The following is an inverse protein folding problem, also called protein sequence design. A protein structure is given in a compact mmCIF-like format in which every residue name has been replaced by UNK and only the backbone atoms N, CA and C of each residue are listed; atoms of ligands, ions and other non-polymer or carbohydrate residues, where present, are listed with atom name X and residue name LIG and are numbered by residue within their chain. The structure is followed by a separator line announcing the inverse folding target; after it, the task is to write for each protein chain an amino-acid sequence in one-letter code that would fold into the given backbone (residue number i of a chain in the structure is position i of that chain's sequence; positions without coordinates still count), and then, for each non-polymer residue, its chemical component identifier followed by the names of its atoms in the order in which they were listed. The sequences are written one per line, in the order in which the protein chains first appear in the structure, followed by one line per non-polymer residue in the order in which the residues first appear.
data_IF_320309571219
#
_entry.id   IF_320309571219
#
_cell.length_a   1.000
_cell.length_b   1.000
_cell.length_c   1.000
_cell.angle_alpha   90.00
_cell.angle_beta   90.00
_cell.angle_gamma   90.00
#
_symmetry.space_group_name_H-M   'P 1'
#
loop_
_entity.id
_entity.type
_entity.pdbx_description
1 polymer ?
#
# COMPACT_ATOMS: atom_id res chain seq x y z
N UNK A 1 -47.51 -40.71 -27.05
CA UNK A 1 -48.43 -40.45 -26.05
C UNK A 1 -49.15 -38.97 -25.48
N UNK A 2 -49.17 -38.07 -26.59
CA UNK A 2 -50.72 -36.92 -26.05
C UNK A 2 -50.14 -36.27 -24.95
N UNK A 3 -50.35 -34.74 -25.26
CA UNK A 3 -50.86 -34.10 -25.71
C UNK A 3 -50.96 -32.32 -25.15
N UNK A 4 -50.73 -31.34 -26.03
CA UNK A 4 -50.78 -30.04 -25.47
C UNK A 4 -52.59 -29.86 -25.68
N UNK A 5 -53.07 -28.87 -25.48
CA UNK A 5 -52.88 -27.55 -25.72
C UNK A 5 -53.24 -26.53 -24.20
N UNK A 6 -53.48 -25.07 -24.45
CA UNK A 6 -53.77 -24.10 -25.34
C UNK A 6 -53.57 -22.30 -24.29
N UNK A 7 -53.37 -21.62 -24.61
CA UNK A 7 -53.69 -20.61 -25.51
C UNK A 7 -54.75 -19.36 -24.04
N UNK A 8 -54.50 -18.43 -24.60
CA UNK A 8 -55.79 -17.20 -24.16
C UNK A 8 -54.71 -15.93 -23.79
N UNK A 9 -54.82 -15.19 -25.28
CA UNK A 9 -54.43 -13.93 -25.77
C UNK A 9 -55.86 -12.90 -25.19
N UNK A 10 -55.52 -11.75 -24.78
CA UNK A 10 -56.51 -10.48 -24.26
C UNK A 10 -55.81 -9.20 -24.44
N UNK A 11 -55.99 -8.24 -25.62
CA UNK A 11 -55.40 -7.24 -25.89
C UNK A 11 -56.06 -6.27 -25.41
N UNK A 12 -56.05 -5.03 -24.96
CA UNK A 12 -56.52 -3.61 -25.62
C UNK A 12 -56.74 -3.04 -24.07
N UNK A 13 -56.12 -1.66 -24.56
CA UNK A 13 -56.51 -0.66 -23.80
C UNK A 13 -55.99 0.37 -23.63
N UNK A 14 -55.63 1.60 -25.24
CA UNK A 14 -55.00 2.87 -24.53
C UNK A 14 -56.19 3.59 -24.48
N UNK A 15 -55.29 4.80 -23.62
CA UNK A 15 -56.40 6.55 -23.63
C UNK A 15 -55.45 6.79 -22.20
N UNK A 16 -55.37 8.06 -22.45
CA UNK A 16 -55.22 9.50 -22.76
C UNK A 16 -54.68 10.62 -21.58
N UNK A 17 -54.15 11.30 -22.68
CA UNK A 17 -53.33 12.79 -22.28
C UNK A 17 -54.36 13.21 -20.81
N UNK A 18 -53.52 13.92 -20.15
CA UNK A 18 -54.25 14.91 -19.44
C UNK A 18 -52.55 15.60 -18.85
N UNK A 19 -53.09 17.07 -19.07
CA UNK A 19 -52.17 18.21 -19.33
C UNK A 19 -51.71 18.66 -17.54
N UNK A 20 -50.58 19.51 -17.73
CA UNK A 20 -50.01 20.71 -16.59
C UNK A 20 -51.50 21.51 -16.40
N UNK A 21 -50.97 22.15 -14.73
CA UNK A 21 -50.24 23.04 -15.06
C UNK A 21 -49.07 23.38 -13.82
N UNK A 22 -48.01 24.50 -13.98
CA UNK A 22 -47.37 24.91 -13.18
C UNK A 22 -48.08 25.36 -11.98
N UNK A 23 -47.29 25.24 -10.91
CA UNK A 23 -47.70 26.95 -9.79
C UNK A 23 -45.97 26.56 -9.51
N UNK A 24 -45.46 27.71 -10.04
CA UNK A 24 -44.77 28.71 -8.63
C UNK A 24 -44.56 28.89 -7.61
N UNK A 25 -44.06 28.54 -6.54
CA UNK A 25 -43.96 28.96 -4.99
C UNK A 25 -42.65 29.02 -4.87
N UNK A 26 -42.37 30.60 -4.85
CA UNK A 26 -41.03 31.21 -4.45
C UNK A 26 -40.70 30.99 -2.42
N UNK A 27 -40.11 30.11 -2.44
CA UNK A 27 -39.70 30.43 -0.71
C UNK A 27 -37.62 30.14 -0.96
N UNK A 28 -37.45 31.58 -0.99
CA UNK A 28 -36.10 32.20 -0.20
C UNK A 28 -36.06 31.41 0.44
N UNK A 29 -34.73 30.38 0.96
CA UNK A 29 -34.24 30.07 1.91
C UNK A 29 -32.90 30.72 1.47
N UNK A 30 -32.08 31.41 2.50
CA UNK A 30 -30.92 31.77 2.56
C UNK A 30 -29.52 30.68 3.14
N UNK A 31 -29.12 29.78 2.08
CA UNK A 31 -28.03 29.06 2.04
C UNK A 31 -26.78 29.58 2.59
N UNK A 32 -26.48 30.07 4.02
CA UNK A 32 -25.06 30.26 4.17
C UNK A 32 -23.79 29.69 3.25
N UNK A 33 -22.92 29.90 2.70
CA UNK A 33 -21.74 29.59 2.20
C UNK A 33 -20.97 28.54 2.65
N UNK A 34 -21.22 27.43 2.30
CA UNK A 34 -20.13 25.99 2.98
C UNK A 34 -18.91 26.94 1.69
N UNK A 35 -18.01 27.32 2.42
CA UNK A 35 -16.70 27.20 1.72
C UNK A 35 -16.57 26.38 1.45
N UNK A 36 -16.44 25.29 0.53
CA UNK A 36 -15.62 24.40 -0.65
C UNK A 36 -14.59 25.26 -0.74
N UNK A 37 -13.50 25.09 0.24
CA UNK A 37 -12.15 25.01 0.40
C UNK A 37 -11.42 23.90 -1.08
N UNK A 38 -11.63 24.36 -1.98
CA UNK A 38 -10.89 23.80 -3.33
C UNK A 38 -9.50 23.94 -3.22
N UNK A 39 -8.84 22.94 -2.62
CA UNK A 39 -7.55 23.07 -2.42
C UNK A 39 -7.34 23.21 -3.95
N UNK A 40 -6.48 24.69 -4.50
CA UNK A 40 -5.67 24.27 -5.38
C UNK A 40 -4.57 23.34 -5.74
N UNK A 41 -4.63 22.50 -6.90
CA UNK A 41 -3.87 21.48 -7.21
C UNK A 41 -2.27 21.90 -6.79
N UNK A 42 -1.50 21.37 -5.72
CA UNK A 42 -0.29 21.67 -5.33
C UNK A 42 0.47 21.37 -6.51
N UNK A 43 0.54 22.05 -7.42
CA UNK A 43 2.03 21.40 -8.37
C UNK A 43 3.33 21.72 -7.90
N UNK A 44 3.60 21.22 -6.92
CA UNK A 44 4.97 20.92 -6.46
C UNK A 44 5.38 19.83 -7.09
N UNK A 45 6.35 20.33 -8.40
CA UNK A 45 7.26 19.64 -8.75
C UNK A 45 8.92 19.66 -8.51
N UNK A 46 8.47 19.58 -7.05
CA UNK A 46 9.79 19.60 -6.44
C UNK A 46 10.71 18.38 -6.53
N UNK A 47 11.41 18.45 -7.38
CA UNK A 47 12.85 17.68 -7.01
C UNK A 47 13.46 17.59 -6.22
N UNK A 48 13.96 16.74 -5.17
CA UNK A 48 14.28 16.92 -3.90
C UNK A 48 15.68 16.41 -3.77
N UNK A 49 16.39 15.22 -4.32
CA UNK A 49 17.02 14.99 -4.00
C UNK A 49 17.92 14.83 -5.95
N UNK A 50 18.90 15.04 -5.68
CA UNK A 50 20.33 14.60 -6.91
C UNK A 50 20.08 13.51 -7.09
N UNK A 51 20.33 13.01 -8.28
CA UNK A 51 21.27 11.28 -8.60
C UNK A 51 22.13 11.36 -7.83
N UNK A 52 21.83 10.10 -6.77
CA UNK A 52 22.83 9.40 -6.04
C UNK A 52 22.49 8.16 -5.35
N UNK A 53 22.84 7.61 -4.14
CA UNK A 53 22.84 7.00 -3.59
C UNK A 53 22.62 7.55 -1.90
N UNK A 54 21.71 7.41 -1.29
CA UNK A 54 20.97 8.14 0.34
C UNK A 54 20.80 7.03 1.23
N UNK A 55 21.44 7.34 2.39
CA UNK A 55 21.06 6.38 3.80
C UNK A 55 20.20 7.14 4.60
N UNK A 56 19.20 6.38 5.14
CA UNK A 56 18.43 6.95 6.06
C UNK A 56 17.87 8.52 5.71
N UNK A 57 17.11 8.78 4.52
CA UNK A 57 15.99 9.23 4.19
C UNK A 57 14.29 9.07 4.49
N UNK A 58 14.42 9.74 5.00
CA UNK A 58 13.19 9.78 6.00
C UNK A 58 12.21 9.01 4.61
N UNK A 59 10.98 8.51 5.23
CA UNK A 59 9.95 7.83 4.15
C UNK A 59 9.28 8.99 3.33
N UNK A 60 8.59 10.34 4.46
CA UNK A 60 8.10 11.51 3.72
C UNK A 60 9.05 11.77 3.24
N UNK A 61 9.99 12.00 3.13
CA UNK A 61 10.59 12.87 2.06
C UNK A 61 10.68 12.48 0.91
N UNK A 62 10.78 10.81 0.84
CA UNK A 62 11.44 9.38 -0.32
C UNK A 62 10.19 9.51 -1.05
N UNK A 63 8.71 9.86 -0.34
CA UNK A 63 7.66 9.88 -1.54
C UNK A 63 6.67 11.13 -1.76
N UNK A 64 7.71 12.07 -1.14
CA UNK A 64 7.54 13.71 -1.43
C UNK A 64 8.44 13.51 -3.06
N UNK A 65 9.47 13.27 -3.16
CA UNK A 65 9.69 13.17 -4.72
C UNK A 65 9.56 12.83 -5.50
N UNK A 66 9.31 13.69 -6.92
CA UNK A 66 8.58 13.14 -7.82
C UNK A 66 8.82 12.44 -9.09
N UNK A 67 10.84 11.60 -8.78
CA UNK A 67 11.04 10.54 -9.32
C UNK A 67 10.14 9.47 -9.56
N UNK A 68 9.89 8.33 -10.86
CA UNK A 68 9.04 7.38 -10.70
C UNK A 68 9.83 6.04 -9.92
N UNK A 69 8.83 5.97 -9.22
CA UNK A 69 9.25 4.59 -8.50
C UNK A 69 8.87 3.38 -8.53
N UNK A 70 8.94 1.91 -8.55
CA UNK A 70 8.72 0.57 -9.19
C UNK A 70 7.41 0.51 -9.04
N UNK A 71 6.57 1.52 -8.49
CA UNK A 71 5.17 1.44 -8.40
C UNK A 71 4.03 2.41 -9.33
N UNK A 72 4.72 3.04 -9.37
CA UNK A 72 4.58 4.17 -10.87
C UNK A 72 4.89 3.44 -12.30
N UNK A 73 6.16 2.91 -12.31
CA UNK A 73 6.51 1.67 -13.43
C UNK A 73 4.96 0.77 -14.02
N UNK A 74 4.61 0.58 -13.16
CA UNK A 74 3.62 -0.81 -12.82
C UNK A 74 2.46 -0.04 -13.34
N UNK A 75 1.87 0.85 -13.02
CA UNK A 75 1.01 1.68 -13.05
C UNK A 75 0.95 2.05 -14.63
N UNK A 76 2.07 2.65 -15.21
CA UNK A 76 2.26 2.96 -16.63
C UNK A 76 2.42 1.57 -17.51
N UNK A 77 2.94 0.52 -16.95
CA UNK A 77 2.47 -0.22 -17.77
C UNK A 77 1.31 -1.18 -17.87
N UNK A 78 0.21 -0.87 -17.19
CA UNK A 78 -0.72 -1.16 -16.81
C UNK A 78 -1.91 -0.27 -17.82
N UNK A 79 -1.89 0.86 -17.43
CA UNK A 79 -2.90 1.88 -17.82
C UNK A 79 -2.04 3.15 -17.77
N UNK A 80 -1.56 4.15 -18.62
CA UNK A 80 -0.69 5.19 -18.91
C UNK A 80 -1.95 6.42 -18.61
N UNK A 81 -2.94 6.14 -19.17
CA UNK A 81 -4.05 7.11 -19.22
C UNK A 81 -4.62 7.26 -17.65
N UNK A 82 -4.93 6.07 -17.24
CA UNK A 82 -5.53 6.23 -15.43
C UNK A 82 -4.00 6.51 -14.58
N UNK A 83 -2.68 6.33 -14.72
CA UNK A 83 -1.70 6.81 -14.05
C UNK A 83 -1.88 8.11 -14.42
N UNK A 84 -2.17 8.92 -14.67
CA UNK A 84 -1.61 9.89 -15.30
C UNK A 84 -2.97 10.86 -14.81
N UNK A 85 -4.29 10.34 -14.74
CA UNK A 85 -5.22 10.93 -14.06
C UNK A 85 -5.37 10.70 -12.73
N UNK A 86 -4.36 9.99 -12.52
CA UNK A 86 -4.64 9.60 -10.75
C UNK A 86 -3.43 10.78 -10.14
N UNK A 87 -2.72 11.09 -11.45
CA UNK A 87 -1.40 12.47 -10.43
C UNK A 87 -2.05 13.59 -10.51
N UNK A 88 -3.17 13.79 -11.94
CA UNK A 88 -4.00 14.74 -11.81
C UNK A 88 -5.06 15.67 -10.39
N UNK A 89 -5.37 14.27 -10.27
CA UNK A 89 -7.21 14.20 -9.38
C UNK A 89 -6.66 12.70 -8.60
N UNK A 90 -5.51 13.46 -7.57
CA UNK A 90 -5.22 12.51 -6.73
C UNK A 90 -6.67 11.99 -5.58
N UNK A 91 -6.84 11.07 -5.27
CA UNK A 91 -7.67 10.09 -4.36
C UNK A 91 -7.63 10.54 -3.21
N UNK A 92 -8.32 10.99 -1.89
CA UNK A 92 -8.04 10.42 -0.98
C UNK A 92 -7.65 8.70 -0.09
N UNK A 93 -6.70 8.59 -0.48
CA UNK A 93 -6.04 6.77 0.15
C UNK A 93 -6.75 6.83 1.58
N UNK A 94 -7.63 5.71 1.66
CA UNK A 94 -7.74 5.23 3.06
C UNK A 94 -6.68 4.06 3.45
N UNK A 95 -6.17 4.27 4.16
CA UNK A 95 -5.28 3.46 5.04
C UNK A 95 -5.95 2.16 5.64
N UNK A 96 -5.85 1.12 4.77
CA UNK A 96 -6.76 0.11 5.18
C UNK A 96 -5.70 -1.15 6.25
N UNK A 97 -6.95 -1.63 7.07
CA UNK A 97 -5.58 -2.30 8.38
C UNK A 97 -4.79 -3.93 7.52
N UNK A 98 -4.67 -4.13 6.35
CA UNK A 98 -3.97 -4.72 5.45
C UNK A 98 -2.41 -3.99 5.54
N UNK A 99 -2.79 -2.63 4.84
CA UNK A 99 -1.72 -1.51 4.65
C UNK A 99 -0.99 -1.37 6.12
N UNK A 100 -1.59 -0.74 7.31
CA UNK A 100 -1.15 -0.51 8.44
C UNK A 100 -0.25 -2.04 8.87
N UNK A 101 -0.79 -2.60 8.88
CA UNK A 101 0.18 -4.09 8.94
C UNK A 101 0.95 -4.28 8.70
N UNK A 102 1.23 -4.19 7.17
CA UNK A 102 2.45 -4.55 6.06
C UNK A 102 3.27 -3.35 6.62
N UNK A 103 3.23 -1.91 6.96
CA UNK A 103 3.83 -0.61 7.67
C UNK A 103 4.48 -1.22 8.54
N UNK A 104 3.57 -1.62 9.62
CA UNK A 104 4.14 -2.35 10.36
C UNK A 104 5.20 -3.42 11.05
N UNK A 105 4.81 -4.14 10.25
CA UNK A 105 5.89 -5.69 10.21
C UNK A 105 7.14 -4.59 9.31
N UNK A 106 6.81 -4.11 8.11
CA UNK A 106 8.41 -3.28 7.60
C UNK A 106 9.12 -2.75 8.81
N UNK A 107 8.89 -2.00 8.85
CA UNK A 107 8.91 -1.05 10.10
C UNK A 107 9.85 -1.88 11.68
N UNK A 108 8.90 -3.09 11.93
CA UNK A 108 9.60 -4.34 12.87
C UNK A 108 11.03 -4.87 12.59
N UNK A 109 10.59 -5.50 11.41
CA UNK A 109 11.59 -6.27 11.00
C UNK A 109 12.80 -5.27 10.40
N UNK A 110 12.72 -4.02 9.59
CA UNK A 110 14.13 -3.19 9.14
C UNK A 110 14.79 -2.23 10.27
N UNK A 111 14.11 -1.75 10.91
CA UNK A 111 14.29 -0.56 12.68
C UNK A 111 13.89 -1.22 13.94
N UNK A 112 13.46 -2.03 13.73
CA UNK A 112 13.53 -2.47 15.52
C UNK A 112 12.50 -2.37 16.04
N UNK A 113 11.92 -2.78 17.03
CA UNK A 113 10.97 -2.43 18.08
C UNK A 113 10.84 -1.13 18.59
N UNK A 114 12.23 -0.21 18.65
CA UNK A 114 11.95 1.17 18.99
C UNK A 114 11.35 1.87 18.44
N UNK A 115 11.56 1.88 16.80
CA UNK A 115 10.72 2.51 16.29
C UNK A 115 9.42 2.05 15.65
N UNK A 116 8.88 0.19 15.86
CA UNK A 116 7.87 0.45 15.71
C UNK A 116 7.15 0.91 17.13
N UNK A 117 7.22 1.37 18.52
CA UNK A 117 6.83 1.73 19.25
C UNK A 117 6.74 3.43 19.43
N UNK A 118 7.59 3.80 18.23
CA UNK A 118 7.59 5.18 18.31
C UNK A 118 6.47 5.31 17.29
N UNK A 119 6.35 4.87 15.98
CA UNK A 119 5.78 5.25 15.28
C UNK A 119 4.04 4.48 15.21
N UNK A 120 3.94 3.55 15.98
CA UNK A 120 2.61 2.48 16.02
C UNK A 120 1.68 2.67 17.67
N UNK A 121 1.13 2.82 17.65
CA UNK A 121 0.38 2.79 19.15
C UNK A 121 -0.47 1.69 19.24
N UNK A 122 -0.52 0.78 20.03
CA UNK A 122 -1.72 -0.22 20.38
C UNK A 122 -2.98 0.37 21.08
N UNK A 123 -4.28 -0.25 19.81
CA UNK A 123 -5.50 0.32 20.61
C UNK A 123 -6.15 -0.61 21.94
N UNK A 124 -6.32 -0.11 23.04
CA UNK A 124 -6.61 -0.31 24.01
C UNK A 124 -7.56 -1.44 23.57
N UNK A 125 -8.54 -2.23 24.47
CA UNK A 125 -9.14 -3.53 24.49
C UNK A 125 -9.75 -3.29 25.29
N UNK A 126 -11.42 -3.71 25.04
CA UNK A 126 -12.30 -3.22 25.88
C UNK A 126 -12.21 -4.45 26.63
N UNK A 127 -11.66 -5.42 27.10
CA UNK A 127 -11.67 -6.55 28.15
C UNK A 127 -10.12 -5.63 29.23
N UNK A 128 -9.66 -4.43 28.88
CA UNK A 128 -9.16 -4.32 29.92
C UNK A 128 -9.69 -3.44 30.95
N UNK A 129 -10.77 -2.90 30.47
CA UNK A 129 -11.09 -1.99 30.75
C UNK A 129 -13.43 -2.83 31.28
N UNK A 130 -13.26 -4.04 32.43
CA UNK A 130 -14.13 -4.36 32.50
C UNK A 130 -15.60 -3.68 32.59
N UNK A 131 -15.68 -2.69 33.85
CA UNK A 131 -16.51 -2.00 34.20
C UNK A 131 -16.93 -0.80 33.10
N UNK A 132 -16.70 -0.24 32.06
CA UNK A 132 -16.24 0.48 30.99
C UNK A 132 -17.97 0.51 30.54
N UNK A 133 -18.48 1.44 30.09
CA UNK A 133 -19.97 1.15 29.58
C UNK A 133 -19.51 1.37 28.12
N UNK A 134 -19.83 0.55 27.55
CA UNK A 134 -19.26 0.35 25.52
C UNK A 134 -20.38 0.64 25.23
N UNK A 135 -21.83 0.42 25.64
CA UNK A 135 -22.62 -0.03 24.14
C UNK A 135 -23.58 1.06 24.69
N UNK A 136 -24.95 1.87 23.94
CA UNK A 136 -26.38 2.60 24.33
C UNK A 136 -26.62 1.84 25.43
N UNK A 137 -26.58 0.29 25.56
CA UNK A 137 -27.37 -0.24 26.49
C UNK A 137 -26.94 -0.56 27.57
N UNK A 138 -25.20 -0.37 27.69
CA UNK A 138 -24.66 0.04 29.19
C UNK A 138 -25.14 1.42 29.82
N UNK A 139 -25.03 2.20 29.02
CA UNK A 139 -25.30 3.38 29.11
C UNK A 139 -26.66 4.27 29.69
N UNK A 140 -27.50 3.32 28.77
CA UNK A 140 -28.66 3.37 29.56
C UNK A 140 -29.24 2.73 30.43
N UNK A 141 -29.05 1.80 31.11
CA UNK A 141 -28.79 1.19 32.29
C UNK A 141 -28.20 1.69 33.69
N UNK A 142 -27.17 2.10 33.03
CA UNK A 142 -26.42 3.34 33.76
C UNK A 142 -27.20 4.77 33.92
N UNK A 143 -27.83 5.13 33.19
CA UNK A 143 -28.48 6.50 33.31
C UNK A 143 -29.65 6.06 34.26
N UNK A 144 -30.40 5.09 34.07
CA UNK A 144 -31.72 4.52 35.07
C UNK A 144 -30.96 4.47 36.36
N UNK A 145 -29.63 3.58 36.48
CA UNK A 145 -29.09 3.57 38.02
C UNK A 145 -29.20 4.77 38.74
N UNK A 146 -28.51 6.15 38.07
CA UNK A 146 -28.27 7.72 38.88
C UNK A 146 -29.67 8.54 38.39
N UNK A 147 -30.61 7.86 37.70
CA UNK A 147 -31.92 8.53 37.52
C UNK A 147 -31.89 9.78 36.98
N UNK A 148 -30.83 9.44 35.77
CA UNK A 148 -30.85 10.31 34.72
C UNK A 148 -31.94 10.17 33.58
N UNK A 149 -31.87 10.28 32.21
CA UNK A 149 -32.76 10.39 31.23
C UNK A 149 -31.31 10.48 30.10
N UNK A 150 -31.22 9.50 29.69
CA UNK A 150 -30.76 9.28 28.48
C UNK A 150 -31.05 9.89 27.48
N UNK A 151 -30.28 10.83 26.74
CA UNK A 151 -30.65 11.43 25.39
C UNK A 151 -31.07 10.49 24.35
N UNK A 152 -31.65 11.06 22.76
CA UNK A 152 -31.55 9.48 21.87
C UNK A 152 -30.20 9.52 21.42
N UNK A 153 -29.16 10.29 21.50
CA UNK A 153 -28.13 9.67 21.04
C UNK A 153 -26.70 9.41 22.29
N UNK A 154 -25.97 8.54 21.51
CA UNK A 154 -24.50 8.56 22.69
C UNK A 154 -24.27 9.44 23.63
N UNK A 155 -23.99 10.23 22.85
CA UNK A 155 -23.44 11.46 23.39
C UNK A 155 -24.01 12.58 24.57
N UNK A 156 -25.33 12.51 23.96
CA UNK A 156 -26.49 12.72 25.15
C UNK A 156 -26.56 11.91 26.33
N UNK A 157 -26.65 10.53 26.26
CA UNK A 157 -26.41 9.94 27.84
C UNK A 157 -24.91 9.84 27.81
N UNK A 158 -23.97 10.16 27.19
CA UNK A 158 -22.78 10.30 28.24
C UNK A 158 -22.69 11.59 28.76
N UNK A 159 -23.09 12.84 28.20
CA UNK A 159 -23.18 14.13 28.92
C UNK A 159 -23.75 13.90 30.39
N UNK A 160 -25.07 13.06 29.91
CA UNK A 160 -25.87 13.46 30.90
C UNK A 160 -25.61 12.29 32.80
N UNK A 161 -24.72 11.14 32.35
CA UNK A 161 -24.02 10.55 32.77
C UNK A 161 -23.01 11.23 33.28
N UNK A 162 -22.31 11.86 32.66
CA UNK A 162 -20.92 13.10 33.60
C UNK A 162 -21.51 13.76 34.55
N UNK A 163 -22.37 14.61 34.21
CA UNK A 163 -23.34 15.72 35.15
C UNK A 163 -23.26 14.62 36.89
N UNK A 164 -22.95 13.55 37.14
CA UNK A 164 -23.73 12.53 38.05
C UNK A 164 -22.61 12.13 38.34
N UNK A 165 -21.98 11.04 37.44
CA UNK A 165 -20.99 10.59 37.67
C UNK A 165 -19.69 10.81 37.06
N UNK A 166 -18.74 11.56 37.61
CA UNK A 166 -17.71 11.99 37.10
C UNK A 166 -16.47 10.45 36.91
N UNK A 167 -16.68 9.60 37.21
CA UNK A 167 -15.57 8.39 38.14
C UNK A 167 -15.64 7.05 36.81
N UNK A 168 -17.14 6.99 36.55
CA UNK A 168 -17.49 5.71 35.68
C UNK A 168 -16.33 5.88 34.03
N UNK A 169 -16.28 4.95 33.69
CA UNK A 169 -15.97 4.52 32.57
C UNK A 169 -16.43 4.50 31.40
N UNK A 170 -16.61 5.09 30.73
CA UNK A 170 -16.91 4.77 29.22
C UNK A 170 -15.96 4.82 28.05
N UNK A 171 -16.21 3.69 27.73
CA UNK A 171 -15.37 3.21 26.25
C UNK A 171 -14.91 4.36 25.53
N UNK A 172 -15.87 5.06 24.71
CA UNK A 172 -15.98 6.34 23.78
C UNK A 172 -14.81 7.51 24.19
N UNK A 173 -14.84 7.50 25.51
CA UNK A 173 -13.75 8.42 26.28
C UNK A 173 -12.02 8.26 26.42
N UNK A 174 -12.28 6.85 26.52
CA UNK A 174 -11.39 6.38 26.80
C UNK A 174 -10.21 6.02 25.46
N UNK A 175 -11.31 5.75 24.09
CA UNK A 175 -10.66 5.91 22.59
C UNK A 175 -10.57 7.16 22.59
N UNK A 176 -11.39 8.22 22.80
CA UNK A 176 -11.16 9.54 22.23
C UNK A 176 -9.58 10.31 22.74
N UNK A 177 -9.49 9.70 24.12
CA UNK A 177 -8.13 10.09 25.32
C UNK A 177 -7.01 9.35 24.24
N UNK A 178 -7.31 8.43 24.03
CA UNK A 178 -6.30 7.49 23.62
C UNK A 178 -5.15 7.94 22.24
N UNK A 179 -6.32 8.24 21.18
CA UNK A 179 -6.37 8.90 20.07
C UNK A 179 -5.73 10.33 20.18
N UNK A 180 -6.23 11.12 21.34
CA UNK A 180 -5.54 12.58 20.84
C UNK A 180 -3.65 12.76 21.92
N UNK A 181 -3.85 11.18 22.58
CA UNK A 181 -2.72 10.59 23.21
C UNK A 181 -1.55 10.47 22.41
N UNK A 182 -1.78 9.82 21.31
CA UNK A 182 -1.43 9.16 20.21
C UNK A 182 -1.49 10.01 18.44
N UNK A 183 -1.56 11.45 18.90
CA UNK A 183 -2.01 12.38 17.11
C UNK A 183 -0.13 11.81 16.59
N UNK A 184 -0.18 11.64 15.39
CA UNK A 184 0.61 11.34 14.70
C UNK A 184 1.47 10.14 14.81
N UNK A 185 0.44 8.97 15.64
CA UNK A 185 0.59 7.45 15.38
C UNK A 185 -0.47 6.62 14.55
N UNK A 186 0.22 5.36 13.81
CA UNK A 186 -0.80 4.97 13.38
C UNK A 186 -1.13 3.84 14.43
N UNK A 187 -2.59 3.81 14.59
CA UNK A 187 -3.31 2.87 15.33
C UNK A 187 -3.77 1.57 15.53
N UNK A 188 -2.56 0.27 15.89
CA UNK A 188 -3.02 -1.01 15.48
C UNK A 188 -3.87 -1.67 16.80
N UNK A 189 -4.28 -2.74 16.15
CA UNK A 189 -5.18 -3.75 17.32
C UNK A 189 -4.23 -4.26 17.88
N UNK A 190 -4.66 -4.81 19.24
CA UNK A 190 -3.39 -5.78 19.89
C UNK A 190 -3.01 -6.90 19.18
N UNK A 191 -3.73 -7.85 18.91
CA UNK A 191 -3.57 -8.77 17.46
C UNK A 191 -2.92 -8.87 16.89
N UNK A 192 -3.03 -7.79 15.72
CA UNK A 192 -1.99 -7.07 14.77
C UNK A 192 -0.92 -7.19 15.68
N UNK A 193 -0.73 -6.57 16.50
CA UNK A 193 0.73 -6.55 17.37
C UNK A 193 1.67 -7.82 17.79
N UNK A 194 0.55 -8.92 17.83
CA UNK A 194 0.92 -9.95 18.17
C UNK A 194 1.23 -10.77 17.22
N UNK A 195 0.66 -10.53 16.24
CA UNK A 195 1.26 -11.45 14.43
C UNK A 195 2.39 -10.64 14.07
N UNK A 196 2.33 -9.71 14.54
CA UNK A 196 3.95 -9.15 13.99
C UNK A 196 5.31 -9.29 14.33
N UNK A 197 4.64 -9.15 15.94
CA UNK A 197 6.12 -10.26 16.57
C UNK A 197 6.27 -11.53 16.36
N UNK A 198 5.26 -12.51 16.43
CA UNK A 198 5.34 -13.74 15.65
C UNK A 198 6.12 -13.52 14.49
N UNK A 199 5.33 -12.90 13.68
CA UNK A 199 6.39 -12.91 12.40
C UNK A 199 7.58 -12.75 12.12
N UNK A 200 8.25 -11.68 13.01
CA UNK A 200 9.50 -11.16 13.27
C UNK A 200 10.14 -12.35 14.17
N UNK A 201 9.79 -13.37 15.29
CA UNK A 201 10.34 -14.41 15.79
C UNK A 201 10.76 -15.66 14.75
N UNK A 202 9.74 -16.13 14.11
CA UNK A 202 9.42 -16.55 13.00
C UNK A 202 10.38 -16.32 11.70
N UNK A 203 10.71 -14.77 11.32
CA UNK A 203 11.75 -14.54 10.42
C UNK A 203 12.92 -14.92 11.07
N UNK A 204 12.81 -14.66 12.47
CA UNK A 204 14.37 -14.72 12.99
C UNK A 204 14.72 -16.92 13.28
N UNK A 205 13.67 -17.15 13.27
CA UNK A 205 14.36 -18.99 13.26
C UNK A 205 14.34 -19.55 11.70
N UNK A 206 13.98 -18.75 10.47
CA UNK A 206 14.22 -19.19 9.48
C UNK A 206 16.16 -19.33 9.30
N UNK A 207 16.59 -20.23 8.56
CA UNK A 207 18.13 -20.83 8.77
C UNK A 207 18.91 -19.65 7.54
N UNK A 208 17.86 -19.00 6.60
CA UNK A 208 18.14 -18.29 5.35
C UNK A 208 18.32 -17.07 6.33
N UNK A 209 17.02 -17.04 6.98
CA UNK A 209 17.42 -15.29 7.74
C UNK A 209 18.05 -14.85 8.65
N UNK A 210 18.29 -16.07 9.54
CA UNK A 210 19.13 -15.92 11.20
C UNK A 210 20.40 -15.45 10.80
N UNK A 211 21.11 -15.65 9.86
CA UNK A 211 22.26 -15.29 10.25
C UNK A 211 22.62 -13.15 9.76
N UNK A 212 21.45 -12.96 9.56
CA UNK A 212 21.64 -11.46 9.00
C UNK A 212 20.36 -10.59 10.15
N UNK A 213 19.59 -11.23 10.68
CA UNK A 213 18.69 -10.97 12.01
C UNK A 213 19.01 -11.11 13.47
N UNK A 214 18.94 -10.72 14.25
CA UNK A 214 18.60 -10.20 15.23
C UNK A 214 17.27 -9.62 15.74
N UNK A 215 16.96 -10.85 17.24
CA UNK A 215 15.78 -10.23 18.12
C UNK A 215 14.35 -10.22 16.94
N UNK A 216 14.37 -10.22 15.53
CA UNK A 216 13.43 -10.89 14.50
C UNK A 216 13.54 -8.94 13.72
N UNK A 217 14.99 -8.77 14.03
CA UNK A 217 15.14 -7.27 13.21
C UNK A 217 16.54 -7.75 12.02
N UNK A 218 16.45 -7.31 11.43
CA UNK A 218 17.92 -7.55 10.51
C UNK A 218 18.42 -5.91 10.75
N UNK A 219 19.82 -6.76 11.10
CA UNK A 219 21.35 -6.25 11.85
C UNK A 219 22.38 -6.41 10.78
N UNK A 220 22.51 -7.45 9.84
CA UNK A 220 23.94 -6.97 9.11
C UNK A 220 23.60 -6.37 7.57
N UNK A 221 23.98 -5.88 7.21
CA UNK A 221 23.65 -5.07 5.94
C UNK A 221 23.22 -3.52 6.11
N UNK A 222 22.00 -3.14 5.03
CA UNK A 222 21.69 -1.69 5.33
C UNK A 222 20.03 -1.60 4.93
N UNK A 223 18.89 -1.14 5.66
CA UNK A 223 17.83 -1.15 5.10
C UNK A 223 17.39 0.35 4.68
N UNK A 224 16.69 0.51 3.86
CA UNK A 224 15.78 1.62 3.52
C UNK A 224 16.68 2.35 2.84
N UNK A 225 17.19 1.69 2.03
CA UNK A 225 18.34 2.39 0.93
C UNK A 225 17.91 3.00 -0.65
N UNK A 226 18.21 4.38 -0.27
CA UNK A 226 17.33 5.54 -1.41
C UNK A 226 18.52 5.39 -2.95
N UNK A 227 17.68 5.52 -4.08
CA UNK A 227 18.65 5.26 -5.29
C UNK A 227 17.82 6.42 -5.92
N UNK A 228 18.26 7.46 -6.03
CA UNK A 228 17.70 8.65 -7.71
C UNK A 228 18.30 8.63 -8.67
N UNK A 229 18.19 8.52 -9.47
CA UNK A 229 19.03 8.37 -11.02
C UNK A 229 18.02 8.77 -12.21
N UNK A 230 18.70 9.10 -13.01
CA UNK A 230 18.21 9.47 -14.59
C UNK A 230 18.17 8.55 -15.43
N UNK A 231 17.15 7.70 -15.87
CA UNK A 231 17.66 7.15 -17.41
C UNK A 231 16.86 7.74 -18.90
N UNK A 232 17.36 7.52 -20.00
CA UNK A 232 16.75 8.11 -20.91
C UNK A 232 16.31 9.34 -20.50
N UNK A 233 16.48 10.23 -19.69
CA UNK A 233 16.35 11.69 -19.77
C UNK A 233 14.72 11.51 -18.44
N UNK A 234 14.19 10.53 -17.78
CA UNK A 234 13.31 10.36 -16.77
C UNK A 234 14.37 10.67 -15.40
N UNK A 235 13.63 10.44 -14.23
CA UNK A 235 13.85 10.80 -13.22
C UNK A 235 13.00 9.80 -12.76
N UNK A 236 14.34 8.35 -11.96
CA UNK A 236 13.98 7.72 -11.30
C UNK A 236 13.86 7.27 -9.65
N UNK A 237 13.29 6.91 -9.07
CA UNK A 237 13.80 6.15 -7.64
C UNK A 237 13.48 4.97 -7.32
N UNK A 238 14.61 4.40 -6.55
CA UNK A 238 14.30 2.83 -5.72
C UNK A 238 14.43 3.32 -3.88
N UNK A 239 13.63 2.41 -3.40
CA UNK A 239 13.56 2.33 -2.27
C UNK A 239 14.17 0.68 -2.02
N UNK A 240 15.74 0.28 -1.32
CA UNK A 240 15.68 -1.45 -1.40
C UNK A 240 15.37 -1.59 -0.01
N UNK A 241 14.54 -2.50 0.67
CA UNK A 241 13.75 -2.57 1.97
C UNK A 241 15.59 -2.89 2.83
N UNK A 242 16.19 -3.71 2.14
CA UNK A 242 17.13 -4.44 2.66
C UNK A 242 18.10 -4.75 1.76
N UNK A 243 19.53 -4.28 2.05
CA UNK A 243 20.55 -4.55 1.05
C UNK A 243 21.43 -5.34 1.47
N UNK A 244 21.84 -6.43 1.52
CA UNK A 244 23.65 -7.20 1.94
C UNK A 244 24.15 -6.81 0.97
N UNK A 245 25.61 -6.97 1.20
CA UNK A 245 27.02 -7.27 0.55
C UNK A 245 26.49 -8.24 -0.59
N UNK A 246 25.77 -9.27 -0.52
CA UNK A 246 25.24 -9.95 -2.08
C UNK A 246 23.80 -10.50 -2.03
N UNK A 247 23.03 -9.74 -1.21
CA UNK A 247 21.44 -9.85 -1.70
C UNK A 247 20.36 -8.47 -1.80
N UNK A 248 19.73 -8.51 -2.30
CA UNK A 248 18.50 -7.57 -1.80
C UNK A 248 17.31 -8.10 -0.79
N UNK A 249 17.04 -8.22 -0.24
CA UNK A 249 16.13 -8.41 0.69
C UNK A 249 14.54 -7.56 0.14
N UNK A 250 13.52 -8.11 -0.12
CA UNK A 250 12.24 -7.50 -0.66
C UNK A 250 11.11 -7.91 0.68
N UNK A 251 10.51 -7.06 1.51
CA UNK A 251 10.01 -7.60 2.09
C UNK A 251 8.26 -7.07 1.90
N UNK A 252 7.58 -8.24 2.10
CA UNK A 252 6.42 -8.12 1.25
C UNK A 252 5.13 -8.85 2.32
N UNK A 253 3.92 -8.11 2.58
CA UNK A 253 2.55 -8.97 3.26
C UNK A 253 1.93 -9.35 2.25
N UNK A 254 1.19 -10.71 2.87
CA UNK A 254 0.05 -11.08 1.53
C UNK A 254 -0.77 -12.01 2.16
N UNK A 255 -1.98 -11.85 1.69
CA UNK A 255 -3.19 -12.41 2.20
C UNK A 255 -4.10 -13.70 1.00
N UNK A 256 -3.54 -14.88 1.91
CA UNK A 256 -4.34 -15.70 0.76
C UNK A 256 -6.22 -15.87 0.40
N UNK A 257 -5.85 -16.09 -1.13
CA UNK A 257 -7.97 -15.56 -1.22
C UNK A 257 -8.48 -16.39 -1.04
N UNK A 258 -8.24 -18.10 -1.04
CA UNK A 258 -8.63 -19.08 -0.44
C UNK A 258 -7.95 -19.63 0.74
N UNK A 259 -8.40 -20.93 1.35
CA UNK A 259 -7.68 -21.86 2.17
C UNK A 259 -6.42 -22.47 1.77
N UNK A 260 -5.64 -22.20 1.46
CA UNK A 260 -3.90 -22.52 0.77
C UNK A 260 -3.08 -22.68 1.22
N UNK A 261 -2.08 -23.45 1.09
CA UNK A 261 -0.70 -23.37 1.80
C UNK A 261 0.01 -22.02 1.39
N UNK A 262 0.50 -21.26 2.45
CA UNK A 262 1.15 -20.05 2.55
C UNK A 262 2.08 -19.92 1.29
N UNK A 263 2.87 -21.25 0.81
CA UNK A 263 4.03 -21.12 -0.07
C UNK A 263 2.96 -20.88 -1.15
N UNK A 264 2.43 -21.22 -2.02
CA UNK A 264 1.26 -21.03 -3.09
C UNK A 264 0.80 -20.51 -3.17
N UNK A 265 0.48 -19.39 -1.63
CA UNK A 265 -0.31 -18.04 -1.85
C UNK A 265 0.61 -17.05 -1.99
N UNK A 266 1.69 -17.13 -1.82
CA UNK A 266 2.76 -16.33 -1.50
C UNK A 266 3.28 -16.05 -3.45
N UNK A 267 3.39 -17.67 -3.91
CA UNK A 267 3.72 -17.04 -5.38
C UNK A 267 2.72 -16.69 -6.09
N UNK A 268 1.70 -17.10 -5.91
CA UNK A 268 0.50 -16.35 -6.50
C UNK A 268 0.23 -14.73 -6.36
N UNK A 269 0.91 -14.34 -5.04
CA UNK A 269 0.80 -12.64 -4.77
C UNK A 269 1.86 -12.05 -5.75
N UNK A 270 3.14 -12.86 -5.85
CA UNK A 270 4.07 -12.51 -6.45
C UNK A 270 3.70 -12.14 -7.77
N UNK A 271 2.67 -13.16 -8.64
CA UNK A 271 2.72 -13.42 -9.90
C UNK A 271 1.48 -12.07 -10.01
N UNK A 272 0.37 -11.95 -9.26
CA UNK A 272 -1.09 -11.12 -9.56
C UNK A 272 -0.36 -9.52 -9.15
N UNK A 273 0.81 -9.25 -8.13
CA UNK A 273 0.85 -8.13 -7.62
C UNK A 273 2.01 -7.70 -8.93
N UNK A 274 3.00 -8.26 -9.57
CA UNK A 274 3.93 -7.82 -10.36
C UNK A 274 4.70 -7.43 -9.78
N UNK A 275 5.44 -8.70 -8.75
CA UNK A 275 6.59 -7.98 -7.97
C UNK A 275 8.14 -8.63 -8.33
N UNK A 276 7.80 -9.22 -9.87
CA UNK A 276 9.15 -9.20 -10.62
C UNK A 276 9.18 -7.97 -11.36
N UNK A 277 8.25 -7.40 -11.43
CA UNK A 277 8.52 -5.54 -11.81
C UNK A 277 9.45 -4.30 -11.08
N UNK A 278 8.96 -4.65 -10.22
CA UNK A 278 9.57 -4.09 -8.99
C UNK A 278 11.16 -5.04 -8.67
N UNK A 279 11.53 -6.05 -8.94
CA UNK A 279 12.64 -6.46 -8.85
C UNK A 279 13.36 -6.67 -10.12
N UNK A 280 12.81 -6.13 -11.53
CA UNK A 280 13.38 -5.58 -12.41
C UNK A 280 14.00 -4.17 -12.26
N UNK A 281 12.96 -3.40 -11.63
CA UNK A 281 13.20 -1.73 -11.39
C UNK A 281 14.28 -1.37 -10.25
N UNK A 282 14.49 -2.27 -9.40
CA UNK A 282 15.77 -2.21 -8.42
C UNK A 282 16.84 -2.77 -8.49
N UNK A 283 16.99 -3.65 -9.45
CA UNK A 283 18.07 -3.98 -10.40
C UNK A 283 18.69 -3.27 -11.28
N UNK A 284 17.91 -2.77 -11.88
CA UNK A 284 18.55 -1.01 -12.53
C UNK A 284 18.83 -0.11 -11.70
N UNK A 285 18.47 -0.10 -11.02
CA UNK A 285 18.60 1.19 -9.75
C UNK A 285 19.98 1.11 -9.23
N UNK A 286 20.02 -0.13 -9.05
CA UNK A 286 21.43 -0.95 -8.98
C UNK A 286 22.17 -0.80 -9.69
N UNK A 287 22.53 -0.68 -11.15
CA UNK A 287 23.20 -0.53 -11.94
C UNK A 287 23.81 0.89 -12.34
N UNK A 288 22.34 1.55 -12.12
CA UNK A 288 22.93 3.40 -12.17
C UNK A 288 23.67 3.67 -10.64
N UNK A 289 23.13 3.04 -9.77
CA UNK A 289 24.24 3.19 -8.14
C UNK A 289 25.26 3.09 -8.46
N UNK A 290 25.68 1.86 -9.23
CA UNK A 290 27.36 1.42 -9.32
C UNK A 290 28.10 2.88 -10.09
N UNK A 291 27.37 3.44 -11.14
CA UNK A 291 28.02 4.69 -12.21
C UNK A 291 28.28 5.65 -10.77
N UNK A 292 27.31 5.75 -10.28
CA UNK A 292 26.82 7.00 -8.99
C UNK A 292 27.99 6.61 -7.56
N UNK A 293 28.61 5.52 -7.87
CA UNK A 293 29.53 5.25 -6.96
C UNK A 293 30.43 5.81 -7.03
N UNK A 294 30.84 4.90 -8.35
CA UNK A 294 31.85 5.33 -9.03
C UNK A 294 32.04 6.76 -9.01
N UNK A 295 31.39 8.01 -8.94
CA UNK A 295 31.17 9.37 -8.99
C UNK A 295 31.82 9.82 -7.75
N UNK A 296 31.18 9.06 -6.91
CA UNK A 296 31.70 9.87 -5.50
C UNK A 296 29.79 10.35 -4.76
N UNK A 297 28.58 9.96 -5.93
CA UNK A 297 27.62 10.33 -5.38
C UNK A 297 27.09 9.86 -3.89
N UNK A 298 27.73 9.62 -3.10
CA UNK A 298 26.84 8.95 -1.86
C UNK A 298 26.81 9.42 -0.67
N UNK A 299 25.55 9.71 -0.18
CA UNK A 299 25.34 10.26 1.12
C UNK A 299 24.91 9.57 1.89
N UNK A 300 25.06 10.16 3.13
CA UNK A 300 24.50 9.81 4.83
C UNK A 300 25.29 8.26 4.69
N UNK A 301 26.34 7.67 4.12
CA UNK A 301 26.67 6.67 4.33
C UNK A 301 27.01 6.11 5.47
N UNK A 302 26.81 5.46 6.43
CA UNK A 302 27.09 4.86 7.54
C UNK A 302 28.04 3.77 7.60
N UNK A 303 28.48 2.96 6.88
CA UNK A 303 29.12 1.95 6.38
C UNK A 303 30.19 1.88 6.09
N UNK A 304 31.77 1.33 6.05
CA UNK A 304 32.46 1.27 4.96
C UNK A 304 32.59 1.41 4.14
N UNK A 305 33.55 1.76 3.25
CA UNK A 305 33.33 1.49 1.57
C UNK A 305 33.33 -0.01 1.17
N UNK A 306 34.11 -1.10 2.27
CA UNK A 306 33.85 -2.07 1.57
C UNK A 306 32.57 -3.00 1.54
N UNK A 307 31.92 -2.35 2.39
CA UNK A 307 30.24 -2.67 1.69
C UNK A 307 29.10 -2.66 0.80
N UNK A 308 29.78 -1.37 0.10
CA UNK A 308 29.39 -1.01 -1.62
C UNK A 308 30.38 -1.80 -2.37
N UNK A 309 31.61 -1.90 -2.13
CA UNK A 309 32.31 -2.77 -3.14
C UNK A 309 32.00 -3.93 -3.19
N UNK A 310 31.65 -4.72 -2.37
CA UNK A 310 31.03 -5.64 -2.04
C UNK A 310 29.59 -5.87 -3.00
N UNK A 311 28.85 -5.05 -2.79
CA UNK A 311 27.36 -5.14 -3.55
C UNK A 311 27.81 -4.80 -4.76
N UNK A 312 28.81 -3.85 -5.69
CA UNK A 312 28.65 -3.76 -6.81
C UNK A 312 29.56 -4.57 -7.34
N UNK A 313 30.56 -5.37 -6.55
CA UNK A 313 31.12 -6.86 -7.05
C UNK A 313 30.42 -7.70 -7.25
N UNK A 314 29.29 -8.04 -6.38
CA UNK A 314 27.99 -9.15 -6.74
C UNK A 314 27.24 -8.85 -7.47
N UNK A 315 26.86 -7.76 -7.59
CA UNK A 315 25.96 -7.30 -9.58
C UNK A 315 26.94 -7.59 -10.55
N UNK A 316 28.20 -7.29 -10.51
CA UNK A 316 28.65 -7.36 -11.47
C UNK A 316 28.75 -8.63 -11.69
N UNK A 317 28.98 -9.74 -10.96
CA UNK A 317 28.86 -11.41 -11.36
C UNK A 317 27.90 -11.86 -11.57
N UNK A 318 26.69 -11.28 -11.09
CA UNK A 318 25.62 -11.61 -11.30
C UNK A 318 25.24 -11.12 -12.46
N UNK A 319 25.56 -10.10 -13.79
CA UNK A 319 25.56 -9.46 -14.84
C UNK A 319 26.25 -10.68 -15.80
N UNK A 320 27.41 -11.61 -15.42
CA UNK A 320 28.22 -12.65 -16.06
C UNK A 320 28.00 -13.80 -15.85
N UNK A 321 27.63 -14.24 -14.31
CA UNK A 321 27.06 -15.38 -13.98
C UNK A 321 26.47 -15.80 -13.00
N UNK A 322 24.56 -15.38 -13.31
CA UNK A 322 23.89 -15.05 -11.98
C UNK A 322 23.58 -16.69 -11.44
N UNK A 323 23.95 -17.60 -11.80
CA UNK A 323 24.17 -18.67 -10.67
C UNK A 323 25.84 -19.07 -9.52
N UNK A 324 26.57 -17.82 -10.02
CA UNK A 324 27.64 -18.19 -9.15
C UNK A 324 26.66 -17.73 -7.77
N UNK A 325 27.62 -18.41 -6.74
CA UNK A 325 27.71 -18.01 -5.25
C UNK A 325 27.45 -16.66 -4.89
N UNK A 326 28.67 -16.58 -5.61
CA UNK A 326 29.41 -14.75 -5.36
C UNK A 326 28.25 -13.36 -6.36
N UNK A 327 27.33 -14.01 -7.02
CA UNK A 327 26.69 -13.18 -7.91
C UNK A 327 25.98 -12.38 -6.35
N UNK A 328 25.39 -11.66 -6.88
CA UNK A 328 24.13 -10.87 -6.48
C UNK A 328 22.49 -11.42 -6.13
N UNK A 329 21.84 -11.89 -5.18
CA UNK A 329 20.94 -12.61 -5.24
C UNK A 329 19.43 -11.49 -4.69
N UNK A 330 18.62 -11.78 -5.28
CA UNK A 330 17.17 -11.22 -5.19
C UNK A 330 16.46 -11.93 -4.44
N UNK A 331 16.27 -11.69 -2.96
CA UNK A 331 15.39 -12.77 -2.18
C UNK A 331 14.17 -11.72 -1.65
N UNK A 332 12.78 -12.37 -1.71
CA UNK A 332 11.64 -12.03 -1.45
C UNK A 332 11.51 -12.91 -0.09
N UNK A 333 11.10 -11.88 0.83
CA UNK A 333 10.56 -12.44 1.83
C UNK A 333 9.17 -11.94 2.67
N UNK A 334 8.29 -13.18 2.14
CA UNK A 334 6.68 -12.68 1.96
C UNK A 334 6.14 -13.44 3.56
N UNK A 335 5.56 -12.25 3.83
CA UNK A 335 4.69 -12.35 5.41
C UNK A 335 3.23 -12.81 4.94
N UNK A 336 2.71 -14.01 5.45
CA UNK A 336 1.13 -14.46 5.66
C UNK A 336 0.51 -13.30 6.83
N UNK A 337 -0.46 -12.29 6.13
CA UNK A 337 -1.21 -11.25 7.16
C UNK A 337 -2.35 -11.86 7.63
N UNK A 338 -2.68 -13.15 7.97
CA UNK A 338 -4.00 -13.70 8.00
C UNK A 338 -3.60 -14.65 8.55
N UNK A 339 -3.91 -14.80 10.10
CA UNK A 339 -3.98 -16.21 10.96
C UNK A 339 -2.39 -16.13 11.16
N UNK A 340 -2.01 -17.59 11.45
CA UNK A 340 -0.18 -17.88 11.96
C UNK A 340 0.19 -16.67 10.28
N UNK A 341 0.58 -16.22 10.89
CA UNK A 341 2.16 -15.38 10.25
C UNK A 341 3.28 -15.39 9.76
N UNK A 342 3.24 -16.78 9.10
CA UNK A 342 3.99 -17.47 8.06
C UNK A 342 5.32 -16.74 7.33
N UNK A 343 6.44 -16.71 7.98
CA UNK A 343 7.21 -16.45 6.75
C UNK A 343 7.62 -17.66 5.33
N UNK A 344 7.75 -16.86 3.81
CA UNK A 344 8.11 -17.81 2.86
C UNK A 344 8.90 -16.79 2.28
N UNK A 345 10.62 -17.54 2.25
CA UNK A 345 11.42 -17.22 1.41
C UNK A 345 12.16 -17.67 0.58
N UNK A 346 11.64 -16.69 -0.64
CA UNK A 346 11.94 -17.36 -1.95
C UNK A 346 12.96 -16.14 -2.70
N UNK A 347 14.08 -17.10 -3.25
CA UNK A 347 14.94 -16.40 -4.13
C UNK A 347 14.59 -16.17 -5.53
N UNK A 348 14.51 -15.47 -6.12
CA UNK A 348 13.95 -14.83 -7.56
C UNK A 348 15.05 -14.83 -8.79
N UNK A 349 15.06 -15.97 -9.41
CA UNK A 349 16.33 -16.70 -10.41
C UNK A 349 16.12 -14.99 -11.39
N UNK A 350 17.68 -14.65 -11.47
CA UNK A 350 17.94 -12.91 -12.14
C UNK A 350 18.52 -13.45 -13.90
N UNK A 351 18.70 -14.96 -13.89
CA UNK A 351 19.09 -15.85 -15.25
C UNK A 351 17.48 -15.86 -15.81
N UNK A 352 16.53 -15.85 -15.35
CA UNK A 352 15.23 -16.04 -15.93
C UNK A 352 14.60 -15.44 -16.99
N UNK A 353 13.88 -16.13 -17.22
CA UNK A 353 12.88 -15.25 -18.66
C UNK A 353 12.08 -14.55 -18.03
N UNK A 354 11.23 -14.74 -17.05
CA UNK A 354 10.06 -13.94 -16.24
C UNK A 354 11.16 -12.67 -15.68
N UNK A 355 12.08 -12.66 -15.00
CA UNK A 355 13.32 -11.41 -14.74
C UNK A 355 13.42 -10.75 -16.00
N UNK A 356 14.09 -11.27 -17.16
CA UNK A 356 14.22 -10.50 -18.21
C UNK A 356 13.00 -9.83 -19.20
N UNK A 357 11.63 -10.16 -19.08
CA UNK A 357 10.69 -9.11 -19.31
C UNK A 357 10.45 -8.33 -18.46
N UNK A 358 10.61 -8.90 -17.06
CA UNK A 358 10.31 -7.56 -16.30
C UNK A 358 11.40 -6.53 -16.57
N UNK A 359 12.45 -6.67 -16.63
CA UNK A 359 13.39 -5.54 -17.09
C UNK A 359 13.02 -5.01 -18.55
N UNK A 360 12.55 -5.69 -19.78
CA UNK A 360 12.02 -5.40 -20.58
C UNK A 360 10.87 -4.53 -20.69
N UNK A 361 9.93 -4.60 -19.99
CA UNK A 361 8.69 -4.09 -19.55
C UNK A 361 8.68 -2.83 -18.62
N UNK A 362 10.01 -2.97 -17.60
CA UNK A 362 10.20 -1.60 -16.95
C UNK A 362 10.86 -0.34 -18.00
N UNK A 363 11.57 -1.09 -18.87
CA UNK A 363 12.58 -0.18 -20.19
C UNK A 363 11.62 0.74 -20.99
N UNK A 364 10.69 -0.83 -21.07
CA UNK A 364 9.14 -0.04 -22.38
C UNK A 364 8.73 1.14 -21.59
N UNK A 365 8.24 0.99 -20.05
CA UNK A 365 7.61 1.74 -19.64
C UNK A 365 8.17 3.11 -19.39
N UNK A 366 9.68 3.26 -19.35
CA UNK A 366 10.56 4.34 -19.40
C UNK A 366 10.46 5.16 -20.28
N UNK A 367 10.75 4.32 -21.60
CA UNK A 367 9.92 5.13 -22.92
C UNK A 367 8.87 5.71 -23.29
N UNK A 368 7.50 4.65 -22.36
CA UNK A 368 6.50 5.21 -22.88
C UNK A 368 5.93 6.83 -22.41
N UNK A 369 6.40 6.95 -20.76
CA UNK A 369 6.33 7.62 -20.26
C UNK A 369 6.73 9.23 -20.59
N UNK A 370 8.47 9.07 -20.78
CA UNK A 370 8.99 9.74 -21.83
C UNK A 370 8.02 10.67 -23.22
N UNK A 371 7.37 9.43 -23.96
CA UNK A 371 7.13 9.58 -24.94
C UNK A 371 5.47 10.92 -24.99
N UNK A 372 5.13 10.15 -23.96
CA UNK A 372 3.69 10.82 -23.40
C UNK A 372 3.84 12.08 -22.44
N UNK A 373 5.09 12.40 -22.01
CA UNK A 373 5.56 13.52 -21.42
C UNK A 373 6.13 14.25 -21.89
N UNK A 374 6.47 14.13 -23.09
CA UNK A 374 6.97 14.91 -24.68
C UNK A 374 5.65 15.53 -25.48
N UNK A 375 4.62 14.59 -25.44
CA UNK A 375 3.40 14.76 -26.52
C UNK A 375 2.29 15.93 -25.54
N UNK A 376 2.40 15.26 -24.31
CA UNK A 376 1.19 16.08 -23.50
C UNK A 376 1.62 16.90 -22.26
N UNK A 377 2.70 16.58 -21.78
CA UNK A 377 3.27 17.26 -20.71
C UNK A 377 2.46 16.75 -19.51
N UNK A 378 3.01 17.44 -18.15
CA UNK A 378 2.62 16.87 -16.80
C UNK A 378 1.31 17.38 -16.26
N UNK A 379 1.09 18.65 -16.49
CA UNK A 379 -0.18 19.28 -16.30
C UNK A 379 -1.48 18.60 -17.03
N UNK A 380 -1.45 17.98 -18.26
CA UNK A 380 -2.13 17.74 -19.23
C UNK A 380 -2.91 16.32 -18.93
N UNK A 381 -4.51 16.17 -19.03
CA UNK A 381 -5.22 14.60 -19.11
C UNK A 381 -4.14 14.29 -20.72
N UNK A 382 -3.77 12.91 -20.19
CA UNK A 382 -3.31 11.89 -21.69
C UNK A 382 -4.62 11.13 -22.64
N UNK A 383 -4.61 11.17 -23.60
CA UNK A 383 -5.75 10.71 -24.06
C UNK A 383 -5.69 9.33 -24.90
N UNK A 384 -6.68 8.39 -24.48
CA UNK A 384 -6.57 7.20 -24.59
C UNK A 384 -6.26 6.31 -26.49
N UNK A 385 -5.27 5.94 -26.37
CA UNK A 385 -5.00 5.27 -27.84
C UNK A 385 -5.93 4.07 -28.35
N UNK A 386 -6.83 3.71 -27.77
CA UNK A 386 -7.75 2.88 -27.98
C UNK A 386 -8.01 2.58 -28.95
N UNK A 387 -7.92 1.59 -30.06
CA UNK A 387 -7.84 1.45 -31.81
C UNK A 387 -9.77 0.67 -31.57
N UNK A 388 -11.09 1.22 -32.46
CA UNK A 388 -12.24 0.40 -31.69
C UNK A 388 -11.83 -1.42 -31.99
N UNK A 389 -12.35 -2.09 -31.89
CA UNK A 389 -12.59 -3.49 -31.32
C UNK A 389 -13.11 -3.93 -32.18
N UNK A 390 -13.37 -5.08 -32.92
CA UNK A 390 -14.53 -5.83 -33.18
C UNK A 390 -14.42 -7.33 -32.01
N UNK A 391 -15.24 -7.40 -30.95
CA UNK A 391 -15.62 -8.14 -30.11
C UNK A 391 -15.74 -9.34 -30.73
N UNK A 392 -15.60 -10.47 -30.68
CA UNK A 392 -15.76 -12.17 -31.12
C UNK A 392 -16.08 -12.68 -29.60
N UNK A 393 -16.47 -14.01 -29.81
CA UNK A 393 -16.63 -14.98 -29.05
C UNK A 393 -15.30 -15.31 -28.11
N UNK A 394 -14.41 -15.35 -28.72
CA UNK A 394 -12.79 -15.31 -27.85
C UNK A 394 -12.75 -14.48 -26.69
N UNK A 395 -13.23 -13.32 -26.62
CA UNK A 395 -12.89 -11.99 -25.70
C UNK A 395 -14.13 -11.81 -25.07
N UNK A 396 -14.97 -12.87 -24.87
CA UNK A 396 -15.72 -13.27 -23.92
C UNK A 396 -15.25 -14.35 -22.34
N UNK A 397 -15.47 -13.79 -21.48
CA UNK A 397 -14.98 -15.04 -20.63
C UNK A 397 -15.99 -16.24 -20.79
N UNK A 398 -15.45 -17.31 -20.30
CA UNK A 398 -15.94 -18.34 -20.38
C UNK A 398 -17.26 -18.86 -19.52
N UNK A 399 -17.03 -17.97 -18.77
CA UNK A 399 -18.46 -17.98 -17.87
C UNK A 399 -19.84 -17.07 -18.34
N UNK A 400 -19.51 -16.18 -19.89
CA UNK A 400 -20.68 -15.62 -20.07
C UNK A 400 -21.71 -16.32 -21.01
N UNK A 401 -20.70 -17.92 -21.47
CA UNK A 401 -21.92 -18.74 -22.28
C UNK A 401 -22.80 -19.79 -20.91
N UNK A 402 -22.71 -19.72 -19.59
CA UNK A 402 -23.26 -20.46 -18.63
C UNK A 402 -24.07 -20.22 -18.08
#
# INVERSE_FOLDING_TARGET
MTSRPGSGMARVGRQGMGGCPLRQDHHHVEGSPMNALVSAPISNNVVRFEPGIYFGVPEAEYHADQSLGSTSLKELIIDPVEYQHDQLYPGVEKETMALKWGHAIHCRALEGRLSLAERFAIAPAVTDYKDALVTMEHLRSHCKLVGVKPGKKKEEAIAAIREFDKDVLIWDEIIAKFEAENVGRTIIPRDALHEIEMAARWMQRDPKLAPVMRDGTFVAGASEVSIFYVENGVRLKARIDHLLSHAIIDLKSFRPFFKERALEAAKKAVSRMRYDLQAGAYIKALRAAAKLYAEGRVFNNPYDREFLDSVFRALAVAETDADSDDALKWVWVMIKASGAPQPVVGEFDLSSMIFKQAVADVDGAIVAYRGLMEKYGPDNEWEPDIPAQKWGDTDWSPYAFI
#
